data_IF_286110266295
#
_entry.id   IF_286110266295
#
_cell.length_a   1.000
_cell.length_b   1.000
_cell.length_c   1.000
_cell.angle_alpha   90.00
_cell.angle_beta   90.00
_cell.angle_gamma   90.00
#
_symmetry.space_group_name_H-M   'P 1'
#
loop_
_entity.id
_entity.type
_entity.pdbx_description
1 polymer ?
#
# COMPACT_ATOMS: atom_id res chain seq x y z
N UNK A 1 -20.36 -2.95 5.30
CA UNK A 1 -20.35 -3.32 6.63
C UNK A 1 -19.45 -4.87 6.72
N UNK A 2 -19.27 -5.13 7.50
CA UNK A 2 -18.32 -6.53 7.81
C UNK A 2 -19.19 -7.44 7.58
N UNK A 3 -20.50 -7.33 8.02
CA UNK A 3 -21.44 -8.69 7.54
C UNK A 3 -22.22 -8.77 6.18
N UNK A 4 -21.09 -7.75 5.04
CA UNK A 4 -21.13 -8.07 3.50
C UNK A 4 -20.31 -8.35 3.34
N UNK A 5 -19.15 -8.11 3.96
CA UNK A 5 -17.71 -9.05 3.69
C UNK A 5 -17.72 -10.74 3.94
N UNK A 6 -18.49 -11.03 4.95
CA UNK A 6 -18.89 -12.14 5.71
C UNK A 6 -19.31 -12.93 5.06
N UNK A 7 -20.64 -12.46 4.27
CA UNK A 7 -21.22 -12.79 2.77
C UNK A 7 -20.47 -12.69 2.00
N UNK A 8 -19.91 -11.91 0.84
CA UNK A 8 -19.25 -12.53 0.18
C UNK A 8 -17.93 -13.30 0.37
N UNK A 9 -17.05 -13.43 1.46
CA UNK A 9 -15.87 -14.20 1.94
C UNK A 9 -16.55 -15.96 1.79
N UNK A 10 -18.34 -16.27 2.23
CA UNK A 10 -18.32 -17.65 2.08
C UNK A 10 -19.10 -17.98 1.01
N UNK A 11 -19.86 -17.00 -0.07
CA UNK A 11 -20.52 -17.33 -1.12
C UNK A 11 -19.66 -17.03 -2.43
N UNK A 12 -18.43 -16.57 -2.21
CA UNK A 12 -17.88 -16.18 -3.71
C UNK A 12 -16.03 -16.37 -3.63
N UNK A 13 -16.14 -17.60 -3.25
CA UNK A 13 -14.95 -18.16 -3.02
C UNK A 13 -13.78 -18.08 -3.83
N UNK A 14 -13.94 -17.58 -5.54
CA UNK A 14 -13.48 -17.78 -6.37
C UNK A 14 -12.80 -16.17 -6.67
N UNK A 15 -13.70 -15.04 -5.63
CA UNK A 15 -13.30 -13.20 -5.85
C UNK A 15 -11.94 -13.13 -6.26
N UNK A 16 -11.93 -12.93 -6.95
CA UNK A 16 -10.26 -12.26 -6.86
C UNK A 16 -10.00 -10.51 -7.01
N UNK A 17 -11.22 -9.99 -7.14
CA UNK A 17 -11.46 -7.99 -7.12
C UNK A 17 -12.24 -8.05 -6.41
N UNK A 18 -12.07 -6.71 -5.55
CA UNK A 18 -12.65 -6.54 -5.02
C UNK A 18 -12.53 -5.06 -4.75
N UNK A 19 -13.84 -4.07 -4.73
CA UNK A 19 -13.81 -2.81 -4.02
C UNK A 19 -15.00 -2.66 -2.78
N UNK A 20 -14.15 -2.04 -1.22
CA UNK A 20 -15.02 -1.52 -0.62
C UNK A 20 -14.94 -0.17 -0.08
N UNK A 21 -14.26 0.56 -0.77
CA UNK A 21 -14.00 1.92 -0.59
C UNK A 21 -15.05 3.11 -0.08
N UNK A 22 -14.59 3.71 0.61
CA UNK A 22 -15.72 4.95 1.23
C UNK A 22 -16.49 4.20 2.16
N UNK A 23 -16.18 3.03 2.88
CA UNK A 23 -17.39 2.59 3.64
C UNK A 23 -17.10 2.70 5.13
N UNK A 24 -17.21 3.43 5.77
CA UNK A 24 -16.93 3.86 7.29
C UNK A 24 -17.06 2.41 8.35
N UNK A 25 -18.11 1.86 7.43
CA UNK A 25 -18.67 0.44 8.88
C UNK A 25 -17.91 -0.57 8.37
N UNK A 26 -16.75 -0.74 8.12
CA UNK A 26 -16.14 -1.56 7.42
C UNK A 26 -14.71 -1.44 8.71
N UNK A 27 -14.45 -2.51 9.10
CA UNK A 27 -13.57 -2.83 10.22
C UNK A 27 -12.29 -3.54 9.87
N UNK A 28 -11.53 -3.98 11.03
CA UNK A 28 -10.61 -5.54 10.87
C UNK A 28 -10.85 -6.42 10.80
N UNK A 29 -12.39 -6.62 11.23
CA UNK A 29 -13.54 -7.93 11.77
C UNK A 29 -13.90 -8.17 10.07
N UNK A 30 -14.29 -7.00 9.31
CA UNK A 30 -14.17 -7.20 7.84
C UNK A 30 -13.22 -7.70 6.84
N UNK A 31 -11.99 -7.16 7.37
CA UNK A 31 -10.88 -8.18 6.41
C UNK A 31 -10.58 -9.21 7.26
N UNK A 32 -10.76 -9.69 8.21
CA UNK A 32 -10.45 -10.89 8.72
C UNK A 32 -11.38 -12.02 8.05
N UNK A 33 -12.48 -11.24 7.97
CA UNK A 33 -13.56 -12.20 7.12
C UNK A 33 -13.12 -12.45 5.89
N UNK A 34 -12.66 -11.61 5.12
CA UNK A 34 -11.94 -11.52 3.63
C UNK A 34 -11.02 -12.68 3.53
N UNK A 35 -10.13 -12.48 4.31
CA UNK A 35 -9.07 -13.43 4.57
C UNK A 35 -9.78 -15.21 4.33
N UNK A 36 -10.97 -15.03 4.49
CA UNK A 36 -11.46 -16.71 3.37
C UNK A 36 -11.11 -16.63 2.28
N UNK A 37 -11.37 -15.69 2.04
CA UNK A 37 -10.83 -15.44 0.00
C UNK A 37 -9.39 -16.02 -0.31
N UNK A 38 -8.72 -15.85 1.07
CA UNK A 38 -7.46 -16.72 0.76
C UNK A 38 -6.72 -16.35 -0.23
N UNK A 39 -5.87 -17.47 -1.24
CA UNK A 39 -5.09 -17.26 -2.52
C UNK A 39 -5.69 -16.67 -3.52
N UNK A 40 -7.06 -16.89 -3.76
CA UNK A 40 -7.93 -16.26 -4.93
C UNK A 40 -8.17 -14.60 -4.93
N UNK A 41 -7.91 -13.80 -3.46
CA UNK A 41 -7.94 -12.31 -3.97
C UNK A 41 -6.76 -11.24 -4.66
N UNK A 42 -6.80 -11.02 -5.37
CA UNK A 42 -5.81 -9.79 -6.37
C UNK A 42 -5.79 -9.41 -5.46
N UNK A 43 -6.56 -8.32 -5.99
CA UNK A 43 -7.14 -6.93 -5.92
C UNK A 43 -7.89 -6.32 -4.93
N UNK A 44 -7.48 -5.72 -4.26
CA UNK A 44 -8.49 -5.00 -2.85
C UNK A 44 -8.42 -3.65 -2.98
N UNK A 45 -9.42 -2.55 -2.74
CA UNK A 45 -9.60 -1.57 -1.96
C UNK A 45 -10.71 -1.63 -1.17
N UNK A 46 -9.59 -0.78 -0.17
CA UNK A 46 -10.71 -0.74 0.85
C UNK A 46 -10.11 0.99 1.61
N UNK A 47 -10.18 1.94 0.58
CA UNK A 47 -9.33 3.25 0.71
C UNK A 47 -10.66 3.56 1.65
N UNK A 48 -10.16 4.91 2.27
CA UNK A 48 -11.17 5.92 3.65
C UNK A 48 -11.80 4.41 4.08
N UNK A 49 -11.63 3.64 4.86
CA UNK A 49 -12.26 2.97 6.04
C UNK A 49 -11.47 3.13 6.79
N UNK A 50 -11.76 4.30 7.89
CA UNK A 50 -11.04 4.63 8.53
C UNK A 50 -11.11 3.71 9.95
N UNK A 51 -11.94 3.07 10.43
CA UNK A 51 -11.91 1.69 11.30
C UNK A 51 -11.03 0.75 11.01
N UNK A 52 -10.15 0.61 9.95
CA UNK A 52 -9.17 -0.47 9.46
C UNK A 52 -7.49 0.15 10.43
N UNK A 53 -7.29 -0.38 10.92
CA UNK A 53 -5.86 -0.62 11.67
C UNK A 53 -4.79 -1.86 11.12
N UNK A 54 -3.63 -1.84 11.91
CA UNK A 54 -2.31 -2.80 11.59
C UNK A 54 -3.33 -4.44 11.75
N UNK A 55 -3.94 -4.33 12.71
CA UNK A 55 -4.55 -5.69 12.94
C UNK A 55 -5.37 -6.59 12.21
N UNK A 56 -6.15 -5.27 11.01
CA UNK A 56 -6.84 -5.89 10.35
C UNK A 56 -5.91 -6.23 9.13
N UNK A 57 -4.88 -5.35 8.75
CA UNK A 57 -4.29 -5.49 7.31
C UNK A 57 -3.32 -6.77 7.87
N UNK A 58 -2.73 -6.71 8.85
CA UNK A 58 -1.77 -8.49 9.40
C UNK A 58 -2.67 -9.80 9.04
N UNK A 59 -3.77 -9.49 9.49
CA UNK A 59 -4.50 -10.79 9.17
C UNK A 59 -4.89 -11.04 7.76
N UNK A 60 -5.83 -9.82 7.16
CA UNK A 60 -5.85 -10.22 5.62
C UNK A 60 -4.39 -10.34 4.86
N UNK A 61 -3.40 -10.06 5.23
CA UNK A 61 -1.52 -10.27 4.71
C UNK A 61 -1.60 -12.06 5.03
N UNK A 62 -1.94 -12.50 6.12
CA UNK A 62 -1.79 -13.83 6.52
C UNK A 62 -2.18 -15.05 5.71
N UNK A 63 -3.48 -14.46 5.31
CA UNK A 63 -4.00 -15.33 4.45
C UNK A 63 -4.20 -15.44 2.60
N UNK A 64 -4.02 -13.60 2.42
CA UNK A 64 -4.38 -13.17 0.90
C UNK A 64 -3.21 -13.26 0.45
N UNK A 65 -1.96 -13.86 0.60
CA UNK A 65 -0.65 -14.02 0.53
C UNK A 65 -0.39 -13.80 -1.54
N UNK A 66 -1.72 -13.62 -2.35
CA UNK A 66 -1.34 -13.58 -3.39
C UNK A 66 -1.54 -12.06 -4.25
N UNK A 67 -1.84 -11.35 -3.17
CA UNK A 67 -2.41 -9.89 -3.19
C UNK A 67 -1.45 -9.84 -4.56
N UNK A 68 -1.93 -8.47 -5.40
CA UNK A 68 -1.14 -8.11 -6.29
C UNK A 68 -1.53 -6.44 -6.16
N UNK A 69 -2.22 -6.01 -6.09
CA UNK A 69 -2.90 -4.79 -5.71
C UNK A 69 -3.44 -4.71 -4.19
N UNK A 70 -3.01 -3.48 -3.97
CA UNK A 70 -3.83 -3.28 -2.56
C UNK A 70 -4.07 -1.71 -1.96
N UNK A 71 -5.05 -1.30 -1.96
CA UNK A 71 -4.74 0.37 -1.97
C UNK A 71 -5.93 0.46 -0.29
N UNK A 72 -5.29 1.31 0.30
CA UNK A 72 -5.54 1.71 1.76
C UNK A 72 -5.57 3.19 2.09
N UNK A 73 -5.47 3.67 0.56
CA UNK A 73 -5.13 4.98 1.12
C UNK A 73 -6.02 6.05 1.55
N UNK A 74 -6.00 6.79 2.88
CA UNK A 74 -7.07 7.32 3.95
C UNK A 74 -7.63 6.65 5.20
N UNK A 75 -6.91 5.09 5.20
CA UNK A 75 -6.87 4.33 6.46
C UNK A 75 -5.73 5.03 6.85
N UNK A 76 -6.18 5.83 8.10
CA UNK A 76 -4.98 6.76 8.74
C UNK A 76 -4.74 6.10 10.31
N UNK A 77 -5.06 5.07 10.82
CA UNK A 77 -4.63 4.22 11.52
C UNK A 77 -3.79 2.93 11.35
N UNK A 78 -3.48 3.04 9.90
CA UNK A 78 -2.60 1.77 9.09
C UNK A 78 -0.78 2.65 9.19
N UNK A 79 -0.31 1.35 9.80
CA UNK A 79 1.41 2.29 10.34
C UNK A 79 2.32 1.15 9.09
N UNK A 80 3.77 1.56 9.30
CA UNK A 80 4.45 0.91 9.51
C UNK A 80 4.40 -0.70 9.71
N UNK A 81 3.72 -1.35 10.73
CA UNK A 81 4.07 -2.37 11.06
C UNK A 81 2.54 -3.31 10.15
N UNK A 82 1.35 -2.39 9.95
CA UNK A 82 1.20 -2.95 8.94
C UNK A 82 1.64 -3.39 7.72
N UNK A 83 2.69 -2.72 7.26
CA UNK A 83 3.71 -2.46 5.39
C UNK A 83 4.26 -3.99 5.89
N UNK A 84 5.14 -3.87 7.28
CA UNK A 84 5.88 -4.80 7.28
C UNK A 84 5.48 -6.57 7.21
N UNK A 85 4.22 -6.15 7.87
CA UNK A 85 3.53 -7.74 7.62
C UNK A 85 2.97 -8.01 6.10
N UNK A 86 2.32 -6.94 5.71
CA UNK A 86 2.07 -7.31 4.22
C UNK A 86 3.62 -7.30 3.17
N UNK A 87 4.41 -6.86 3.87
CA UNK A 87 5.39 -6.79 2.20
C UNK A 87 6.34 -8.43 2.91
N UNK A 88 6.17 -8.78 3.93
CA UNK A 88 6.51 -9.93 4.79
C UNK A 88 5.74 -11.50 3.84
N UNK A 89 4.28 -10.91 3.80
CA UNK A 89 2.97 -12.18 2.88
C UNK A 89 3.28 -12.09 1.92
N UNK A 90 3.39 -10.76 1.34
CA UNK A 90 2.87 -10.76 -0.45
C UNK A 90 3.65 -9.98 -1.11
N UNK A 91 4.68 -11.05 -1.21
CA UNK A 91 5.54 -10.64 -2.05
C UNK A 91 5.68 -10.40 -3.40
N UNK A 92 4.02 -10.95 -3.84
CA UNK A 92 3.66 -10.81 -5.37
C UNK A 92 2.90 -9.02 -5.63
N UNK A 93 3.36 -8.41 -4.54
CA UNK A 93 2.96 -7.22 -4.63
C UNK A 93 3.21 -6.29 -5.60
N UNK A 94 2.38 -5.55 -6.22
CA UNK A 94 2.44 -5.03 -7.81
C UNK A 94 2.50 -3.46 -7.55
N UNK A 95 1.45 -3.54 -6.78
CA UNK A 95 1.08 -2.14 -6.57
C UNK A 95 0.50 -1.54 -5.51
N UNK A 96 0.72 -1.04 -4.48
CA UNK A 96 0.27 -0.52 -3.16
C UNK A 96 0.03 1.30 -3.13
N UNK A 97 -1.58 1.75 -2.79
CA UNK A 97 -1.78 2.99 -2.31
C UNK A 97 -1.88 2.74 -0.93
N UNK A 98 -1.09 3.70 0.10
CA UNK A 98 -0.85 4.09 1.16
C UNK A 98 -1.05 5.61 1.79
N UNK A 99 -1.67 6.33 0.58
CA UNK A 99 -1.50 7.48 0.64
C UNK A 99 -2.47 8.37 1.90
N UNK A 100 -2.42 9.05 2.61
CA UNK A 100 -3.06 9.42 4.05
C UNK A 100 -2.86 8.50 5.34
N UNK A 101 -1.85 7.44 5.02
CA UNK A 101 -1.56 6.16 5.96
C UNK A 101 -0.53 7.16 6.39
N UNK A 102 -0.73 6.12 8.38
CA UNK A 102 0.64 6.70 9.15
C UNK A 102 1.94 5.78 9.20
N UNK A 103 2.40 5.89 7.82
CA UNK A 103 3.30 5.25 7.20
C UNK A 103 4.60 6.34 7.13
N UNK A 104 5.66 5.70 7.89
CA UNK A 104 7.31 6.52 7.58
C UNK A 104 8.17 5.55 6.70
N UNK A 105 9.32 6.12 6.40
CA UNK A 105 10.49 5.60 5.87
C UNK A 105 10.93 4.91 5.88
N UNK A 106 10.62 3.81 7.65
CA UNK A 106 10.82 2.41 7.97
C UNK A 106 10.20 1.91 7.11
N UNK A 107 8.15 1.96 7.20
CA UNK A 107 7.68 1.06 6.43
C UNK A 107 8.06 1.17 4.56
N UNK A 108 8.38 2.27 4.44
CA UNK A 108 8.80 2.14 2.80
C UNK A 108 10.31 1.14 2.49
N UNK A 109 10.87 1.03 3.90
CA UNK A 109 12.50 0.62 3.55
C UNK A 109 11.96 -0.94 3.68
N UNK A 110 11.31 -1.85 4.43
CA UNK A 110 10.23 -2.74 4.61
C UNK A 110 9.89 -3.42 3.28
N UNK A 111 8.95 -2.15 3.42
CA UNK A 111 8.32 -2.81 1.86
C UNK A 111 9.38 -2.86 0.45
N UNK A 112 10.13 -1.94 0.20
CA UNK A 112 11.23 -2.50 -0.93
C UNK A 112 12.12 -3.68 -0.70
N UNK A 113 12.45 -3.58 0.36
CA UNK A 113 13.87 -4.73 0.45
C UNK A 113 12.62 -6.80 0.27
N UNK A 114 11.39 -6.55 0.78
CA UNK A 114 10.45 -7.90 1.23
C UNK A 114 9.81 -7.73 -0.22
N UNK A 115 9.65 -6.53 -1.20
CA UNK A 115 8.42 -6.51 -3.04
C UNK A 115 9.44 -5.85 -3.39
N UNK A 116 10.22 -6.37 -4.26
CA UNK A 116 11.17 -5.60 -5.28
C UNK A 116 10.80 -5.56 -6.56
N UNK A 117 9.50 -6.18 -6.98
CA UNK A 117 8.87 -6.19 -7.74
C UNK A 117 7.75 -5.42 -7.72
N UNK A 118 7.49 -3.93 -7.21
CA UNK A 118 6.47 -3.35 -6.90
C UNK A 118 6.78 -2.46 -8.29
N UNK A 119 5.52 -1.99 -8.92
CA UNK A 119 5.36 -0.99 -10.08
C UNK A 119 4.62 -0.27 -9.93
N UNK A 120 4.36 0.04 -8.75
CA UNK A 120 3.76 1.43 -8.67
C UNK A 120 3.04 1.67 -7.10
N UNK A 121 3.71 2.80 -6.70
CA UNK A 121 4.16 3.19 -5.26
C UNK A 121 2.85 4.65 -4.91
N UNK A 122 2.31 4.75 -4.12
CA UNK A 122 1.12 5.79 -3.64
C UNK A 122 1.42 6.48 -2.09
N UNK A 123 2.29 7.23 -2.08
CA UNK A 123 2.53 7.81 -0.36
C UNK A 123 2.27 8.86 -0.17
N UNK A 124 1.05 9.59 -1.36
CA UNK A 124 0.66 11.04 -1.36
C UNK A 124 0.10 11.16 0.46
N UNK A 125 0.91 12.68 0.83
CA UNK A 125 0.43 12.64 2.09
C UNK A 125 0.50 12.16 3.26
N UNK A 126 1.59 11.40 2.69
CA UNK A 126 2.24 11.02 3.94
C UNK A 126 3.42 11.60 4.53
N UNK A 127 2.93 12.58 5.70
CA UNK A 127 4.03 13.09 6.71
C UNK A 127 5.44 12.75 7.03
N UNK A 128 5.21 11.71 7.29
CA UNK A 128 6.54 10.77 7.83
C UNK A 128 7.38 10.75 7.02
N UNK A 129 7.01 10.25 5.30
CA UNK A 129 8.23 10.02 4.67
C UNK A 129 8.82 11.14 4.27
N UNK A 130 10.29 10.76 4.09
CA UNK A 130 11.55 11.61 3.50
C UNK A 130 11.86 11.42 2.44
N UNK A 131 12.92 11.83 1.66
CA UNK A 131 14.06 11.39 1.05
C UNK A 131 14.49 10.18 1.23
N UNK A 132 15.07 9.31 2.49
CA UNK A 132 15.43 8.43 3.03
C UNK A 132 14.66 7.27 2.63
N UNK A 133 12.89 7.11 2.76
CA UNK A 133 12.05 6.57 1.96
C UNK A 133 12.01 5.82 0.37
N UNK A 134 11.93 7.11 -0.28
CA UNK A 134 11.99 7.10 -1.54
C UNK A 134 13.37 6.50 -1.93
N UNK A 135 14.39 7.17 -1.45
CA UNK A 135 15.66 6.58 -1.94
C UNK A 135 16.01 5.08 -1.88
N UNK A 136 15.56 4.37 -0.97
CA UNK A 136 15.06 2.79 0.13
C UNK A 136 14.25 2.26 -1.30
N UNK A 137 12.73 2.52 -1.77
CA UNK A 137 12.17 2.25 -2.71
C UNK A 137 12.74 2.03 -4.14
N UNK A 138 13.60 3.34 -4.44
CA UNK A 138 14.36 3.25 -5.89
C UNK A 138 15.37 2.27 -5.59
N UNK A 139 16.31 2.00 -4.67
CA UNK A 139 17.32 0.99 -4.47
C UNK A 139 16.75 -0.32 -4.61
N UNK A 140 15.73 -0.57 -4.20
CA UNK A 140 15.26 -2.11 -4.31
C UNK A 140 14.44 -2.53 -5.33
N UNK A 141 13.29 -1.27 -5.49
CA UNK A 141 12.42 -1.27 -6.19
C UNK A 141 12.74 -0.98 -8.03
N UNK A 142 13.79 -1.51 -8.54
CA UNK A 142 14.58 -0.88 -9.91
C UNK A 142 13.08 -0.62 -10.87
N UNK A 143 12.33 -1.50 -11.10
CA UNK A 143 11.12 -1.80 -11.68
C UNK A 143 10.09 -0.91 -11.81
N UNK A 144 10.02 0.11 -10.82
CA UNK A 144 9.04 1.21 -10.74
C UNK A 144 8.76 1.68 -11.57
N UNK A 145 7.78 1.72 -12.14
CA UNK A 145 6.70 2.75 -13.00
C UNK A 145 6.44 4.08 -12.66
N UNK A 146 5.53 3.63 -11.53
CA UNK A 146 5.03 5.27 -10.94
C UNK A 146 5.21 4.92 -9.47
N UNK A 147 5.18 6.50 -9.29
CA UNK A 147 5.85 7.06 -7.80
C UNK A 147 4.94 8.14 -7.55
N UNK A 148 4.21 8.14 -6.80
CA UNK A 148 2.99 9.27 -6.15
C UNK A 148 3.82 9.61 -4.68
N UNK A 149 4.24 10.87 -4.97
CA UNK A 149 4.67 11.73 -3.19
C UNK A 149 4.02 13.42 -3.65
N UNK A 150 2.70 13.43 -4.34
CA UNK A 150 2.01 14.94 -4.11
C UNK A 150 1.87 14.70 -2.59
N UNK A 151 2.20 16.05 -2.10
CA UNK A 151 1.37 16.40 -0.93
C UNK A 151 2.68 16.19 0.50
N UNK A 152 3.97 15.44 0.27
CA UNK A 152 4.93 15.25 0.76
C UNK A 152 6.24 15.76 1.33
N UNK A 153 5.86 16.73 1.92
CA UNK A 153 7.10 17.90 2.13
C UNK A 153 8.57 17.52 2.74
N UNK A 154 8.69 16.06 3.31
CA UNK A 154 9.58 15.36 3.32
C UNK A 154 11.01 15.18 2.24
N UNK A 155 9.90 15.07 1.41
CA UNK A 155 10.52 14.70 -0.30
C UNK A 155 11.44 15.98 -0.86
N UNK A 156 12.17 16.08 -1.05
CA UNK A 156 13.15 16.97 -1.23
C UNK A 156 13.82 17.03 -3.21
N UNK A 157 14.37 17.55 -3.57
CA UNK A 157 15.02 16.98 -5.11
C UNK A 157 16.10 16.44 -5.12
N UNK A 158 16.69 15.65 -3.77
CA UNK A 158 17.91 14.95 -3.29
C UNK A 158 16.43 13.40 -3.90
N UNK A 159 15.69 12.95 -2.91
CA UNK A 159 14.93 12.26 -3.55
C UNK A 159 14.43 11.57 -4.58
N UNK A 160 14.04 12.77 -5.07
CA UNK A 160 13.11 12.80 -6.70
C UNK A 160 14.40 12.53 -7.88
N UNK A 161 15.89 13.66 -7.57
CA UNK A 161 16.87 12.63 -8.48
C UNK A 161 16.88 11.63 -8.14
N UNK A 162 17.26 10.97 -6.87
CA UNK A 162 17.53 9.52 -6.51
C UNK A 162 16.30 8.52 -7.36
N UNK A 163 15.04 8.47 -7.34
CA UNK A 163 13.89 7.86 -7.85
C UNK A 163 14.01 7.96 -9.32
N UNK A 164 15.20 9.09 -10.02
CA UNK A 164 14.98 9.10 -11.89
C UNK A 164 16.32 8.48 -11.69
N UNK A 165 17.48 8.43 -11.03
CA UNK A 165 18.79 7.72 -10.90
C UNK A 165 18.67 6.37 -11.37
N UNK A 166 17.76 5.65 -10.36
CA UNK A 166 17.52 4.31 -10.30
C UNK A 166 16.59 3.64 -10.46
N UNK A 167 15.27 4.85 -11.06
CA UNK A 167 14.39 4.11 -12.15
C UNK A 167 13.97 4.89 -13.16
N UNK A 168 14.92 4.73 -14.48
CA UNK A 168 14.95 6.05 -15.10
C UNK A 168 13.28 5.97 -16.05
N UNK A 169 12.27 5.58 -15.92
CA UNK A 169 11.67 5.15 -16.56
C UNK A 169 10.15 5.56 -15.70
N UNK A 170 10.29 5.35 -14.14
CA UNK A 170 9.40 5.94 -13.34
C UNK A 170 8.91 7.60 -13.59
N UNK A 171 7.31 7.42 -13.52
CA UNK A 171 6.30 8.71 -13.83
C UNK A 171 6.43 8.77 -12.33
N UNK A 172 6.78 9.97 -11.93
CA UNK A 172 6.75 10.72 -10.69
C UNK A 172 5.52 11.78 -10.58
N UNK A 173 4.75 11.48 -9.61
CA UNK A 173 3.50 12.61 -9.47
C UNK A 173 4.08 13.02 -7.89
N UNK A 174 4.12 14.58 -8.50
CA UNK A 174 4.32 15.51 -7.32
C UNK A 174 3.49 16.86 -7.67
N UNK A 175 3.89 17.58 -6.12
CA UNK A 175 2.88 18.86 -5.88
C UNK A 175 4.47 20.00 -6.04
N UNK A 176 5.39 19.33 -5.73
CA UNK A 176 6.56 21.04 -5.65
C UNK A 176 7.30 20.96 -6.91
N UNK A 177 6.89 22.49 -6.99
CA UNK A 177 7.45 23.06 -8.26
C UNK A 177 9.06 23.15 -8.56
N UNK A 178 10.00 22.51 -7.51
CA UNK A 178 11.54 22.55 -7.26
C UNK A 178 12.10 21.90 -7.68
N UNK A 179 11.32 20.53 -8.07
CA UNK A 179 11.44 19.24 -9.38
C UNK A 179 11.94 19.95 -9.98
N UNK A 180 11.61 20.44 -11.38
CA UNK A 180 11.86 20.77 -12.44
C UNK A 180 13.08 21.49 -12.46
#
# INVERSE_FOLDING_TARGET
TDAAQRSISSYCLMLRELSVSDCPLVTDTGLSELGRLGPSLRYLSVAKCDQLTDAGVRTLARHCYRLRYLNMRGCEQVSDSAVDWLSRSCSRLRSLDIGKCDVSDLGLKLLSENCPNLKKLSVKSCTLVTDRGVEAVSKYCRGLQHLNIQDVEGVTSQGYRAVKTNCRKCIIEHTNPGFY
#
